data_IF_358851608070
#
_entry.id   IF_358851608070
#
_cell.length_a   1.000
_cell.length_b   1.000
_cell.length_c   1.000
_cell.angle_alpha   90.00
_cell.angle_beta   90.00
_cell.angle_gamma   90.00
#
_symmetry.space_group_name_H-M   'P 1'
#
loop_
_entity.id
_entity.type
_entity.pdbx_description
1 polymer ?
#
# COMPACT_ATOMS: atom_id res chain seq x y z
N UNK A 1 -27.71 37.95 27.28
CA UNK A 1 -27.66 36.80 26.57
C UNK A 1 -27.05 36.83 25.09
N UNK A 2 -26.11 36.29 25.08
CA UNK A 2 -24.78 36.54 24.03
C UNK A 2 -24.38 35.11 23.63
N UNK A 3 -24.93 34.20 23.91
CA UNK A 3 -23.94 32.66 23.90
C UNK A 3 -24.69 31.69 22.86
N UNK A 4 -25.66 32.36 21.33
CA UNK A 4 -26.25 31.49 20.45
C UNK A 4 -25.13 31.05 19.19
N UNK A 5 -24.38 32.21 19.12
CA UNK A 5 -23.63 32.41 17.89
C UNK A 5 -22.51 31.86 17.75
N UNK A 6 -21.75 31.15 18.90
CA UNK A 6 -20.48 30.42 18.62
C UNK A 6 -20.26 28.55 18.43
N UNK A 7 -21.82 28.62 18.98
CA UNK A 7 -21.89 26.86 18.60
C UNK A 7 -22.31 26.44 17.43
N UNK A 8 -23.29 27.40 16.75
CA UNK A 8 -24.05 27.31 14.97
C UNK A 8 -22.45 26.92 14.28
N UNK A 9 -21.86 28.20 14.25
CA UNK A 9 -20.51 28.58 13.29
C UNK A 9 -19.78 27.42 13.66
N UNK A 10 -19.18 27.13 14.90
CA UNK A 10 -18.60 25.59 14.82
C UNK A 10 -19.42 24.55 14.35
N UNK A 11 -20.67 24.03 14.81
CA UNK A 11 -21.03 22.87 13.86
C UNK A 11 -21.40 22.97 12.14
N UNK A 12 -21.55 24.33 12.12
CA UNK A 12 -21.46 24.16 10.28
C UNK A 12 -20.27 24.13 9.63
N UNK A 13 -19.08 24.91 10.37
CA UNK A 13 -17.53 24.19 10.18
C UNK A 13 -17.20 22.90 10.29
N UNK A 14 -17.58 21.78 11.25
CA UNK A 14 -17.64 20.63 11.13
C UNK A 14 -18.54 19.96 9.64
N UNK A 15 -19.90 20.68 9.52
CA UNK A 15 -20.09 19.85 8.37
C UNK A 15 -19.41 20.23 7.27
N UNK A 16 -19.30 21.56 6.72
CA UNK A 16 -18.38 21.72 5.73
C UNK A 16 -17.17 20.54 5.66
N UNK A 17 -16.40 20.19 6.71
CA UNK A 17 -15.05 18.99 6.93
C UNK A 17 -15.41 18.22 6.49
N UNK A 18 -16.48 17.98 7.56
CA UNK A 18 -16.66 15.94 7.15
C UNK A 18 -17.71 15.80 5.65
N UNK A 19 -18.33 16.95 5.10
CA UNK A 19 -18.58 16.93 3.30
C UNK A 19 -17.63 17.03 2.74
N UNK A 20 -16.50 17.89 3.11
CA UNK A 20 -14.92 17.62 2.38
C UNK A 20 -14.50 16.36 2.09
N UNK A 21 -14.59 15.65 3.39
CA UNK A 21 -14.21 14.11 3.54
C UNK A 21 -14.76 12.98 2.88
N UNK A 22 -16.13 13.33 2.47
CA UNK A 22 -17.29 12.59 2.24
C UNK A 22 -17.34 11.77 3.23
N UNK A 23 -17.63 12.40 4.42
CA UNK A 23 -18.21 11.45 5.51
C UNK A 23 -19.68 12.29 5.81
N UNK A 24 -20.63 10.98 5.46
CA UNK A 24 -22.37 11.34 6.16
C UNK A 24 -22.29 11.26 7.33
N UNK A 25 -22.62 12.73 7.62
CA UNK A 25 -22.41 12.98 8.85
C UNK A 25 -24.40 13.68 9.74
N UNK A 26 -25.21 13.60 8.36
CA UNK A 26 -26.71 13.46 9.12
C UNK A 26 -27.22 12.56 10.37
N UNK A 27 -26.75 11.85 10.55
CA UNK A 27 -27.25 10.88 11.79
C UNK A 27 -26.61 11.82 13.30
N UNK A 28 -25.05 12.50 12.90
CA UNK A 28 -24.33 13.05 14.46
C UNK A 28 -25.83 14.00 14.94
N UNK A 29 -25.22 14.16 16.51
CA UNK A 29 -25.87 15.34 17.48
C UNK A 29 -24.92 16.60 16.88
N UNK A 30 -24.87 17.70 17.38
CA UNK A 30 -23.60 18.50 17.59
C UNK A 30 -23.08 18.43 18.00
N UNK A 31 -22.88 17.72 18.85
CA UNK A 31 -21.57 17.61 19.93
C UNK A 31 -20.70 16.62 19.18
N UNK A 32 -21.23 15.26 18.63
CA UNK A 32 -20.20 14.48 17.89
C UNK A 32 -20.31 14.57 16.57
N UNK A 33 -20.66 15.83 15.95
CA UNK A 33 -20.57 16.44 14.80
C UNK A 33 -19.17 17.28 15.46
N UNK A 34 -19.35 18.35 15.65
CA UNK A 34 -18.15 18.78 16.20
C UNK A 34 -16.78 17.71 17.10
N UNK A 35 -17.09 17.05 17.79
CA UNK A 35 -16.65 15.86 17.94
C UNK A 35 -15.46 15.41 16.91
N UNK A 36 -16.11 14.80 16.44
CA UNK A 36 -15.82 14.43 15.29
C UNK A 36 -14.99 15.15 13.96
N UNK A 37 -15.28 16.08 13.59
CA UNK A 37 -14.93 17.04 12.58
C UNK A 37 -13.29 17.68 13.57
N UNK A 38 -12.79 17.86 14.77
CA UNK A 38 -11.89 18.45 15.49
C UNK A 38 -10.71 17.07 15.41
N UNK A 39 -11.48 15.82 15.66
CA UNK A 39 -10.60 14.93 15.59
C UNK A 39 -9.91 14.79 14.15
N UNK A 40 -10.78 14.72 12.47
CA UNK A 40 -10.47 14.72 11.24
C UNK A 40 -9.07 15.91 11.24
N UNK A 41 -9.55 17.08 11.96
CA UNK A 41 -8.84 18.95 11.67
C UNK A 41 -7.45 18.40 12.45
N UNK A 42 -7.32 17.48 13.44
CA UNK A 42 -5.99 17.26 14.29
C UNK A 42 -5.56 16.08 13.52
N UNK A 43 -6.17 15.34 13.10
CA UNK A 43 -5.39 14.57 11.76
C UNK A 43 -4.69 14.75 10.90
N UNK A 44 -5.48 16.07 10.44
CA UNK A 44 -5.24 16.83 8.98
C UNK A 44 -4.49 17.44 9.16
N UNK A 45 -3.65 18.17 10.44
CA UNK A 45 -2.68 18.76 11.05
C UNK A 45 -1.79 17.85 11.32
N UNK A 46 -1.62 16.84 11.42
CA UNK A 46 -0.46 15.97 11.90
C UNK A 46 -0.14 15.55 10.75
N UNK A 47 -1.12 15.12 9.98
CA UNK A 47 -1.03 14.76 8.34
C UNK A 47 0.00 16.13 7.50
N UNK A 48 0.19 17.38 7.85
CA UNK A 48 0.17 18.47 7.32
C UNK A 48 1.88 18.50 7.76
N UNK A 49 1.95 18.41 8.85
CA UNK A 49 3.68 17.97 9.65
C UNK A 49 4.24 17.23 9.41
N UNK A 50 3.46 16.00 8.91
CA UNK A 50 4.45 14.93 8.23
C UNK A 50 4.25 14.77 6.87
N UNK A 51 4.76 16.19 5.88
CA UNK A 51 4.74 16.23 4.62
C UNK A 51 6.12 15.60 4.26
N UNK A 52 7.46 15.87 4.93
CA UNK A 52 8.62 15.02 4.68
C UNK A 52 8.92 14.02 4.77
N UNK A 53 7.44 12.92 5.77
CA UNK A 53 7.86 11.55 5.50
C UNK A 53 6.83 11.15 3.93
N UNK A 54 6.27 11.97 3.62
CA UNK A 54 5.59 11.12 2.18
C UNK A 54 6.78 11.91 0.98
N UNK A 55 7.12 12.94 1.28
CA UNK A 55 8.44 13.35 0.25
C UNK A 55 9.16 12.31 0.07
N UNK A 56 9.94 11.93 1.33
CA UNK A 56 10.90 10.98 1.44
C UNK A 56 10.42 9.79 1.18
N UNK A 57 9.16 9.30 1.44
CA UNK A 57 8.73 7.68 0.70
C UNK A 57 8.74 7.79 -0.71
N UNK A 58 8.72 9.07 -1.66
CA UNK A 58 7.91 8.83 -3.02
C UNK A 58 9.36 9.32 -3.91
N UNK A 59 10.72 9.80 -2.78
CA UNK A 59 11.91 9.62 -3.04
C UNK A 59 12.46 8.32 -3.12
N UNK A 60 12.25 7.58 -2.32
CA UNK A 60 12.74 5.98 -1.93
C UNK A 60 12.38 5.40 -3.00
N UNK A 61 10.84 4.91 -3.11
CA UNK A 61 10.77 4.33 -4.10
C UNK A 61 11.42 4.85 -5.65
N UNK A 62 10.84 6.34 -6.29
CA UNK A 62 11.65 6.61 -7.00
C UNK A 62 13.14 6.31 -7.40
N UNK A 63 14.46 5.92 -6.16
CA UNK A 63 15.24 5.50 -5.90
C UNK A 63 15.45 3.94 -6.65
N UNK A 64 14.30 3.17 -6.05
CA UNK A 64 14.37 1.88 -6.00
C UNK A 64 13.96 1.27 -7.53
N UNK A 65 12.77 2.02 -8.14
CA UNK A 65 12.01 1.82 -9.41
C UNK A 65 12.12 2.23 -10.60
N UNK A 66 12.63 3.64 -10.63
CA UNK A 66 13.07 4.30 -11.74
C UNK A 66 14.07 4.90 -11.65
N UNK A 67 15.52 4.75 -10.67
CA UNK A 67 16.72 5.16 -10.67
C UNK A 67 17.37 4.04 -10.92
N UNK A 68 16.73 2.70 -9.88
CA UNK A 68 17.38 1.68 -9.99
C UNK A 68 19.46 1.95 -8.82
N UNK A 69 18.67 3.03 -8.34
CA UNK A 69 20.79 3.38 -7.27
C UNK A 69 20.29 3.17 -5.34
N UNK A 70 20.69 1.81 -5.14
CA UNK A 70 20.94 1.55 -4.11
C UNK A 70 21.06 2.42 -2.97
N UNK A 71 22.39 3.47 -3.40
CA UNK A 71 22.94 4.30 -2.89
C UNK A 71 21.79 5.02 -2.19
N UNK A 72 21.30 6.12 -3.18
CA UNK A 72 20.34 6.75 -3.30
C UNK A 72 18.74 6.12 -2.09
N UNK A 73 18.74 5.42 -2.39
CA UNK A 73 17.52 4.56 -1.19
C UNK A 73 18.01 4.20 -0.30
N UNK A 74 19.36 3.70 0.28
CA UNK A 74 19.81 3.39 1.32
C UNK A 74 20.34 4.86 2.26
N UNK A 75 20.23 5.84 1.41
CA UNK A 75 19.87 7.26 1.81
C UNK A 75 19.05 8.24 2.47
N UNK A 76 18.11 7.22 2.56
CA UNK A 76 16.31 7.64 3.32
C UNK A 76 16.14 7.21 4.12
N UNK A 77 16.63 5.81 4.43
CA UNK A 77 16.58 5.11 5.78
C UNK A 77 17.12 5.39 6.75
N UNK A 78 17.24 5.27 7.93
CA UNK A 78 17.86 5.03 9.24
C UNK A 78 19.15 3.75 9.31
N UNK A 79 19.58 4.30 10.46
CA UNK A 79 21.08 3.67 10.60
C UNK A 79 20.52 1.81 10.54
N UNK A 80 19.89 1.91 11.27
CA UNK A 80 18.93 0.20 11.52
C UNK A 80 17.51 0.06 10.89
N UNK A 81 17.93 -0.01 9.92
CA UNK A 81 16.71 -0.03 8.93
C UNK A 81 16.03 -1.71 8.75
N UNK A 82 15.26 -2.22 8.31
CA UNK A 82 14.81 -3.40 7.80
C UNK A 82 13.67 -3.65 6.81
N UNK A 83 13.78 -4.51 6.12
CA UNK A 83 13.04 -4.55 5.21
C UNK A 83 12.44 -6.16 4.93
N UNK A 84 10.64 -6.24 4.75
CA UNK A 84 10.28 -7.45 4.66
C UNK A 84 8.94 -7.67 3.54
N UNK A 85 9.60 -8.24 2.74
CA UNK A 85 8.52 -9.05 1.90
C UNK A 85 7.51 -10.07 2.58
N UNK A 86 6.33 -9.80 3.20
CA UNK A 86 5.80 -10.49 3.89
C UNK A 86 5.44 -12.15 3.52
N UNK A 87 5.11 -12.09 2.23
CA UNK A 87 4.44 -13.82 1.85
C UNK A 87 5.60 -14.84 1.41
N UNK A 88 7.00 -14.34 1.42
CA UNK A 88 8.25 -15.21 1.28
C UNK A 88 9.11 -14.94 2.20
N UNK A 89 9.45 -13.89 3.12
CA UNK A 89 10.39 -13.35 3.93
C UNK A 89 11.55 -13.42 3.32
N UNK A 90 11.69 -12.33 2.22
CA UNK A 90 12.60 -11.81 1.56
C UNK A 90 12.89 -10.16 2.46
N UNK A 91 14.02 -10.48 2.20
CA UNK A 91 14.40 -8.95 3.17
C UNK A 91 15.84 -8.63 3.27
N UNK A 92 16.22 -7.56 4.47
CA UNK A 92 17.20 -7.82 5.10
C UNK A 92 17.14 -6.82 6.21
N UNK A 93 18.09 -6.75 7.30
CA UNK A 93 17.82 -6.20 8.41
C UNK A 93 19.24 -5.26 8.91
N UNK A 94 19.38 -4.30 9.31
CA UNK A 94 20.22 -3.76 9.67
C UNK A 94 21.07 -2.85 8.22
N UNK A 95 21.54 -1.78 8.12
CA UNK A 95 22.13 -1.17 6.77
C UNK A 95 22.56 -2.14 5.70
N UNK A 96 23.73 -2.99 6.40
CA UNK A 96 24.34 -3.55 5.56
C UNK A 96 23.80 -4.81 4.85
N UNK A 97 22.71 -5.38 5.89
CA UNK A 97 21.60 -6.41 5.24
C UNK A 97 20.71 -5.69 4.23
N UNK A 98 20.22 -4.60 4.18
CA UNK A 98 19.47 -3.99 3.71
C UNK A 98 19.97 -4.14 2.47
N UNK A 99 21.38 -2.88 2.34
CA UNK A 99 21.56 -2.29 1.24
C UNK A 99 21.99 -3.43 0.71
N UNK A 100 22.61 -5.31 0.69
CA UNK A 100 23.31 -6.09 0.16
C UNK A 100 21.96 -6.36 -0.75
N UNK A 101 20.80 -6.49 0.10
CA UNK A 101 19.73 -6.80 -0.40
C UNK A 101 19.34 -6.70 -1.57
N UNK A 102 19.41 -4.94 -1.39
CA UNK A 102 18.81 -4.02 -2.56
C UNK A 102 20.00 -4.55 -4.01
N UNK A 103 21.25 -4.17 -3.56
CA UNK A 103 21.92 -5.00 -4.32
C UNK A 103 22.20 -5.89 -4.79
N UNK A 104 21.46 -7.25 -4.40
CA UNK A 104 21.87 -8.61 -5.13
C UNK A 104 20.60 -8.99 -5.39
N UNK A 105 19.46 -8.92 -4.60
CA UNK A 105 18.08 -9.23 -4.58
C UNK A 105 16.86 -8.70 -4.75
N UNK A 106 16.79 -7.99 -4.88
CA UNK A 106 15.77 -6.94 -5.54
C UNK A 106 15.96 -5.50 -6.21
N UNK A 107 16.64 -4.67 -6.20
CA UNK A 107 16.99 -3.68 -7.63
C UNK A 107 17.64 -4.07 -8.94
N UNK A 108 18.59 -5.54 -9.17
CA UNK A 108 18.73 -6.11 -10.52
C UNK A 108 17.57 -6.86 -10.76
N UNK A 109 16.64 -7.45 -9.71
CA UNK A 109 15.62 -8.39 -10.24
C UNK A 109 14.44 -7.97 -10.13
N UNK A 110 14.07 -6.45 -10.35
CA UNK A 110 12.98 -6.00 -11.30
C UNK A 110 13.12 -6.26 -12.44
N UNK A 111 12.04 -7.16 -13.02
CA UNK A 111 11.69 -6.66 -14.28
C UNK A 111 11.59 -5.58 -15.35
N UNK A 112 12.14 -5.72 -16.46
CA UNK A 112 12.26 -4.61 -17.23
C UNK A 112 10.72 -3.77 -17.63
N UNK A 113 9.74 -4.41 -17.75
CA UNK A 113 8.06 -4.24 -17.91
C UNK A 113 7.45 -3.96 -16.69
N UNK A 114 8.26 -4.05 -14.92
CA UNK A 114 7.77 -3.80 -14.32
C UNK A 114 6.49 -2.11 -13.97
N UNK A 115 5.96 -1.85 -13.44
CA UNK A 115 4.32 -1.05 -13.81
C UNK A 115 3.66 -1.17 -12.27
N UNK A 116 3.72 0.09 -11.62
CA UNK A 116 3.38 0.18 -10.50
C UNK A 116 1.91 1.35 -10.78
N UNK A 117 0.57 0.83 -10.84
CA UNK A 117 -0.54 1.88 -11.11
C UNK A 117 -0.92 1.72 -9.51
N UNK A 118 -1.12 2.96 -8.65
CA UNK A 118 -1.44 3.38 -7.76
C UNK A 118 -3.02 3.63 -7.57
N UNK A 119 -3.41 2.91 -6.07
CA UNK A 119 -5.02 2.98 -5.94
C UNK A 119 -5.27 3.83 -4.76
N UNK A 120 -4.50 3.67 -3.48
CA UNK A 120 -4.39 4.55 -2.56
C UNK A 120 -3.30 4.53 -1.55
N UNK A 121 -3.33 5.75 -1.00
CA UNK A 121 -2.14 5.93 0.07
C UNK A 121 -2.56 6.58 1.43
N UNK A 122 -2.42 6.20 2.34
CA UNK A 122 -3.28 6.34 3.86
C UNK A 122 -1.80 7.20 4.09
N UNK A 123 -1.91 7.88 4.46
CA UNK A 123 -0.46 8.81 5.91
C UNK A 123 -1.24 8.88 7.33
N UNK A 124 -0.38 8.09 7.65
CA UNK A 124 -0.21 7.68 9.50
C UNK A 124 0.63 9.24 10.18
N UNK A 125 0.70 8.90 11.37
CA UNK A 125 1.62 10.31 11.89
C UNK A 125 3.11 9.62 12.18
N UNK A 126 3.79 8.62 11.53
CA UNK A 126 4.82 7.72 11.71
C UNK A 126 4.72 6.61 10.54
N UNK A 127 3.60 6.72 9.64
CA UNK A 127 3.63 5.28 8.55
C UNK A 127 3.05 6.10 7.41
N UNK A 128 3.81 5.87 5.80
CA UNK A 128 3.01 5.62 4.84
C UNK A 128 2.40 4.21 4.30
N UNK A 129 1.36 3.92 4.44
CA UNK A 129 0.67 2.75 3.59
C UNK A 129 0.53 3.18 2.10
N UNK A 130 1.06 2.39 1.19
CA UNK A 130 0.46 2.58 -0.36
C UNK A 130 -0.29 1.01 -0.71
N UNK A 131 -1.60 1.32 -1.23
CA UNK A 131 -1.78 0.13 -1.97
C UNK A 131 -1.85 0.11 -4.08
N UNK A 132 -1.37 -0.71 -4.03
CA UNK A 132 -1.21 -0.27 -5.56
C UNK A 132 -1.55 -1.87 -6.56
N UNK A 133 -1.63 -1.92 -7.42
CA UNK A 133 -1.37 -2.69 -8.67
C UNK A 133 -0.40 -2.80 -9.34
N UNK A 134 0.65 -3.72 -8.86
CA UNK A 134 1.69 -4.18 -9.84
C UNK A 134 1.51 -4.81 -10.86
N UNK A 135 2.04 -4.82 -12.24
CA UNK A 135 2.10 -5.92 -13.28
C UNK A 135 3.58 -6.00 -14.05
N UNK A 136 3.78 -7.09 -14.36
CA UNK A 136 5.04 -7.65 -15.24
C UNK A 136 4.95 -8.59 -15.37
N UNK A 137 5.99 -8.58 -16.63
CA UNK A 137 6.42 -10.37 -17.01
C UNK A 137 7.51 -11.46 -16.48
N UNK A 138 6.96 -12.50 -16.10
CA UNK A 138 7.97 -13.15 -15.03
C UNK A 138 9.22 -13.78 -16.05
N UNK A 139 9.98 -12.89 -16.55
CA UNK A 139 11.07 -13.46 -17.76
C UNK A 139 12.52 -13.59 -17.49
N UNK A 140 12.48 -13.34 -16.20
CA UNK A 140 14.05 -13.15 -15.34
C UNK A 140 13.19 -14.20 -13.88
N UNK A 141 14.49 -14.22 -13.00
CA UNK A 141 14.23 -14.67 -11.76
C UNK A 141 13.87 -13.37 -10.88
N UNK A 142 13.05 -13.22 -9.96
CA UNK A 142 12.45 -12.17 -9.01
C UNK A 142 12.67 -12.76 -7.07
N UNK A 143 13.97 -12.55 -7.08
CA UNK A 143 14.52 -13.54 -6.11
C UNK A 143 12.92 -12.69 -4.29
N UNK A 144 12.95 -11.83 -4.83
CA UNK A 144 12.25 -10.92 -3.80
C UNK A 144 10.64 -11.52 -3.56
N UNK A 145 9.94 -11.35 -5.02
CA UNK A 145 8.68 -12.00 -5.02
C UNK A 145 8.53 -14.03 -5.17
N UNK A 146 9.45 -14.14 -6.03
CA UNK A 146 9.28 -15.80 -6.45
C UNK A 146 10.62 -16.47 -6.48
N UNK A 147 11.39 -17.09 -4.91
CA UNK A 147 12.63 -16.76 -4.84
C UNK A 147 12.73 -18.29 -5.57
N UNK A 148 13.46 -18.99 -6.01
CA UNK A 148 14.10 -19.71 -6.78
C UNK A 148 13.04 -19.91 -8.09
N UNK A 149 12.22 -19.63 -8.40
CA UNK A 149 11.45 -20.17 -9.43
C UNK A 149 11.85 -19.36 -10.64
N UNK A 150 12.25 -20.11 -11.68
CA UNK A 150 13.08 -20.02 -13.35
C UNK A 150 11.51 -18.94 -13.88
N UNK A 151 12.57 -17.93 -15.05
CA UNK A 151 11.54 -17.40 -15.96
C UNK A 151 10.10 -18.08 -16.27
N UNK A 152 8.58 -17.95 -16.18
CA UNK A 152 7.98 -18.75 -16.68
C UNK A 152 7.37 -18.10 -18.19
N UNK A 153 7.59 -16.66 -18.34
CA UNK A 153 7.45 -15.94 -19.42
C UNK A 153 5.75 -15.37 -19.22
N UNK A 154 5.02 -15.75 -18.19
CA UNK A 154 3.90 -15.35 -17.91
C UNK A 154 3.76 -14.48 -17.13
N UNK A 155 3.00 -13.16 -17.65
CA UNK A 155 2.31 -12.32 -16.85
C UNK A 155 1.96 -12.01 -15.69
N UNK A 156 1.89 -11.52 -14.80
CA UNK A 156 1.11 -11.26 -13.38
C UNK A 156 0.69 -9.74 -13.50
N UNK A 157 -0.57 -9.66 -13.00
CA UNK A 157 -0.94 -8.75 -11.91
C UNK A 157 -1.22 -8.96 -10.43
N UNK A 158 -0.89 -8.02 -9.88
CA UNK A 158 -1.00 -8.90 -8.60
C UNK A 158 -1.58 -7.06 -7.43
N UNK A 159 -2.53 -7.73 -7.04
CA UNK A 159 -2.72 -5.84 -5.95
C UNK A 159 -0.86 -6.12 -4.74
N UNK A 160 -0.42 -5.42 -4.31
CA UNK A 160 0.22 -5.26 -3.06
C UNK A 160 0.26 -4.03 -2.22
N UNK A 161 0.48 -4.18 -1.10
CA UNK A 161 0.19 -2.93 0.00
C UNK A 161 1.69 -2.86 0.33
N UNK A 162 2.42 -1.71 0.08
CA UNK A 162 3.98 -1.02 0.86
C UNK A 162 3.56 -0.44 2.37
N UNK A 163 4.21 -0.91 3.04
CA UNK A 163 4.28 0.10 4.49
C UNK A 163 5.74 0.48 4.41
N UNK A 164 5.68 1.76 4.52
CA UNK A 164 6.94 1.91 4.87
C UNK A 164 6.45 2.87 6.46
N UNK A 165 7.34 2.65 7.48
CA UNK A 165 7.24 3.24 8.86
C UNK A 165 8.59 4.18 8.78
N UNK A 166 8.43 5.12 9.52
CA UNK A 166 9.30 5.99 9.73
C UNK A 166 9.86 6.66 11.25
N UNK A 167 11.13 6.88 11.54
CA UNK A 167 11.54 7.52 12.25
C UNK A 167 12.13 9.19 12.27
N UNK A 168 11.31 10.05 12.56
CA UNK A 168 11.08 11.28 12.10
C UNK A 168 10.91 11.32 10.83
N UNK A 169 11.88 11.38 9.77
CA UNK A 169 11.53 11.86 8.63
C UNK A 169 12.12 10.51 7.50
N UNK A 170 12.70 9.91 8.10
CA UNK A 170 13.39 8.59 7.74
C UNK A 170 12.98 7.15 7.91
N UNK A 171 13.27 6.55 6.54
CA UNK A 171 12.30 5.61 6.77
C UNK A 171 12.81 4.52 7.30
N UNK A 172 12.45 3.76 8.53
CA UNK A 172 12.90 2.68 9.47
C UNK A 172 12.66 1.12 9.23
N UNK A 173 11.50 1.00 8.51
CA UNK A 173 10.84 0.13 8.23
C UNK A 173 10.44 -0.22 6.97
N UNK A 174 10.13 -1.59 6.40
CA UNK A 174 9.18 -1.75 4.59
C UNK A 174 8.89 -3.03 5.34
N UNK A 175 7.17 -2.98 5.49
CA UNK A 175 6.19 -4.36 5.02
C UNK A 175 5.26 -4.28 3.94
N UNK A 176 5.97 -5.37 3.13
CA UNK A 176 5.24 -5.65 1.59
C UNK A 176 4.84 -6.52 1.62
N UNK A 177 3.62 -6.75 1.54
CA UNK A 177 1.57 -7.54 1.33
C UNK A 177 1.57 -7.94 -0.07
N UNK A 178 1.43 -9.18 -0.60
CA UNK A 178 0.85 -9.50 -1.37
C UNK A 178 -0.22 -11.15 -1.51
N UNK A 179 -1.00 -11.15 -1.76
CA UNK A 179 -1.51 -12.59 -2.12
C UNK A 179 -0.40 -13.95 -3.48
N UNK A 180 0.41 -14.71 -2.07
CA UNK A 180 1.22 -15.54 -3.19
C UNK A 180 0.73 -16.46 -3.65
N UNK A 181 -0.55 -17.43 -3.44
CA UNK A 181 -1.52 -18.13 -3.87
C UNK A 181 -1.86 -17.28 -5.22
N UNK A 182 -2.43 -16.70 -5.60
CA UNK A 182 -2.49 -15.79 -6.75
C UNK A 182 -1.58 -15.54 -7.58
N UNK A 183 -0.65 -15.00 -7.00
CA UNK A 183 0.95 -15.10 -7.99
C UNK A 183 1.47 -16.63 -8.41
N UNK A 184 1.38 -17.56 -7.50
CA UNK A 184 1.41 -19.15 -8.08
C UNK A 184 0.81 -19.64 -9.03
N UNK A 185 -1.12 -19.23 -9.44
CA UNK A 185 -1.80 -19.66 -10.17
C UNK A 185 -1.40 -18.83 -11.47
N UNK A 186 -0.80 -17.73 -11.29
CA UNK A 186 -0.80 -16.75 -12.20
C UNK A 186 0.20 -17.16 -13.55
N UNK A 187 1.14 -17.89 -12.56
CA UNK A 187 2.58 -18.38 -12.83
C UNK A 187 2.30 -19.89 -13.54
N UNK A 188 1.69 -20.57 -12.99
CA UNK A 188 1.00 -21.78 -13.10
C UNK A 188 1.66 -22.87 -12.51
N UNK A 189 2.26 -22.63 -11.22
CA UNK A 189 2.28 -23.25 -10.38
C UNK A 189 1.82 -24.01 -9.08
N UNK A 190 -0.01 -23.44 -9.00
CA UNK A 190 -0.64 -23.33 -8.79
C UNK A 190 -2.08 -23.58 -9.40
N UNK A 191 -2.55 -25.27 -9.17
CA UNK A 191 -3.85 -25.75 -9.96
C UNK A 191 -5.37 -25.01 -8.70
N UNK A 192 -5.93 -24.41 -9.39
CA UNK A 192 -6.94 -23.29 -8.39
C UNK A 192 -7.93 -24.18 -7.93
N UNK A 193 -8.01 -25.76 -9.13
CA UNK A 193 -9.11 -26.61 -8.68
C UNK A 193 -8.97 -27.00 -7.30
N UNK A 194 -10.58 -26.66 -6.86
CA UNK A 194 -10.96 -27.28 -5.52
C UNK A 194 -10.08 -26.10 -3.92
N UNK A 195 -9.03 -25.40 -4.51
CA UNK A 195 -9.42 -24.19 -3.68
C UNK A 195 -9.71 -22.78 -4.15
N UNK A 196 -9.95 -21.71 -3.32
CA UNK A 196 -10.62 -20.70 -3.16
C UNK A 196 -9.29 -19.46 -3.27
N UNK A 197 -8.72 -19.96 -4.10
CA UNK A 197 -7.59 -18.65 -5.03
C UNK A 197 -8.09 -17.52 -6.15
N UNK A 198 -8.37 -16.68 -5.91
CA UNK A 198 -8.69 -16.22 -7.18
C UNK A 198 -7.58 -15.92 -8.44
N UNK A 199 -6.68 -15.38 -8.77
CA UNK A 199 -5.62 -15.05 -9.62
C UNK A 199 -5.63 -13.64 -9.93
N UNK A 200 -5.52 -13.62 -11.60
CA UNK A 200 -5.32 -12.03 -12.23
C UNK A 200 -6.83 -11.27 -11.51
N UNK A 201 -7.91 -12.09 -11.16
CA UNK A 201 -9.03 -11.36 -11.09
C UNK A 201 -8.96 -10.51 -10.11
N UNK A 202 -7.82 -10.52 -9.03
CA UNK A 202 -7.91 -9.83 -7.83
C UNK A 202 -7.29 -8.24 -8.16
N UNK A 203 -6.78 -8.06 -8.91
CA UNK A 203 -5.64 -7.26 -9.30
C UNK A 203 -6.72 -6.25 -10.43
N UNK A 204 -7.71 -6.58 -11.27
CA UNK A 204 -8.96 -6.53 -12.27
C UNK A 204 -10.14 -5.70 -11.51
N UNK A 205 -10.57 -6.80 -10.35
CA UNK A 205 -11.25 -6.11 -9.51
C UNK A 205 -10.93 -5.06 -8.53
N UNK A 206 -9.65 -5.28 -8.33
CA UNK A 206 -9.71 -3.43 -7.55
C UNK A 206 -9.15 -2.27 -7.84
N UNK A 207 -8.99 -2.64 -9.87
CA UNK A 207 -8.83 -1.75 -10.79
C UNK A 207 -10.34 -0.65 -11.06
N UNK A 208 -10.79 -1.82 -11.28
CA UNK A 208 -12.18 -1.29 -12.12
C UNK A 208 -13.48 -1.66 -10.79
N UNK A 209 -13.36 -2.31 -9.64
CA UNK A 209 -14.74 -2.35 -9.21
C UNK A 209 -15.84 -3.12 -9.74
N UNK A 210 -15.52 -3.94 -10.70
CA UNK A 210 -17.01 -4.31 -11.76
C UNK A 210 -16.92 -5.46 -11.50
N UNK A 211 -17.69 -5.97 -12.63
CA UNK A 211 -18.16 -7.60 -12.80
C UNK A 211 -18.33 -8.05 -11.52
N UNK A 212 -18.61 -9.85 -11.34
CA UNK A 212 -19.22 -10.21 -10.83
C UNK A 212 -18.35 -10.78 -9.55
N UNK A 213 -19.70 -10.09 -8.20
CA UNK A 213 -18.33 -10.77 -6.63
C UNK A 213 -19.05 -11.89 -6.45
N UNK A 214 -18.34 -12.98 -5.16
CA UNK A 214 -18.62 -14.29 -5.07
C UNK A 214 -18.43 -15.41 -6.00
N UNK A 215 -17.58 -14.94 -6.71
CA UNK A 215 -17.70 -16.51 -7.78
C UNK A 215 -17.30 -17.62 -6.79
N UNK A 216 -16.10 -17.08 -5.86
CA UNK A 216 -15.99 -18.27 -5.65
C UNK A 216 -16.86 -18.86 -3.83
N UNK A 217 -18.11 -18.52 -3.67
CA UNK A 217 -18.88 -19.04 -2.62
C UNK A 217 -19.71 -19.93 -3.24
N UNK A 218 -19.94 -19.98 -4.30
CA UNK A 218 -20.88 -20.58 -5.16
C UNK A 218 -22.13 -20.19 -5.47
N UNK A 219 -23.26 -20.04 -6.32
CA UNK A 219 -24.45 -20.39 -6.53
C UNK A 219 -25.07 -20.11 -5.33
N UNK A 220 -25.93 -19.43 -4.54
CA UNK A 220 -27.26 -19.39 -3.98
C UNK A 220 -28.05 -20.80 -4.73
N UNK A 221 -28.35 -21.76 -3.84
CA UNK A 221 -29.67 -23.01 -3.99
C UNK A 221 -30.32 -22.07 -4.55
N UNK A 222 -31.18 -22.62 -5.75
CA UNK A 222 -32.73 -22.02 -6.26
C UNK A 222 -33.56 -22.16 -5.59
N UNK A 223 -34.24 -20.84 -5.05
CA UNK A 223 -35.11 -21.26 -3.96
C UNK A 223 -36.58 -22.13 -4.54
#
# INVERSE_FOLDING_TARGET
>A
MATGNGGEVRSERARTLLDACGIEAGHLDEAALVARAEQIADAVARYRASSAMTETWDRHLSSEFDAHDVGATMDTMVDDPYLLHVPVLTGGAGRDGVARFYADHFIPKIPADWQITPISRTVGCDQVVDEMVTTFTHDIEIDFLLPRVPPTGRRVEIPIVALGAFRGSEVRYEHIYWDQASVLAQIGLLDQVGVPVAGVEQARKLLDGTGPFNSLIGSEPPG
#
